data_IF_180163645669
#
_entry.id   IF_180163645669
#
_cell.length_a   1.000
_cell.length_b   1.000
_cell.length_c   1.000
_cell.angle_alpha   90.00
_cell.angle_beta   90.00
_cell.angle_gamma   90.00
#
_symmetry.space_group_name_H-M   'P 1'
#
loop_
_entity.id
_entity.type
_entity.pdbx_description
1 polymer ?
#
# COMPACT_ATOMS: atom_id res chain seq x y z
N UNK A 1 16.97 15.71 -18.31
CA UNK A 1 17.53 14.26 -18.46
C UNK A 1 16.60 13.81 -16.95
N UNK A 2 16.72 12.99 -16.63
CA UNK A 2 16.14 12.20 -15.38
C UNK A 2 17.22 12.11 -14.49
N UNK A 3 17.91 12.75 -13.34
CA UNK A 3 19.29 12.77 -12.41
C UNK A 3 18.96 10.84 -12.27
N UNK A 4 20.31 10.08 -12.54
CA UNK A 4 20.41 8.66 -11.98
C UNK A 4 19.95 8.56 -10.95
N UNK A 5 19.74 9.32 -9.92
CA UNK A 5 18.48 8.84 -8.86
C UNK A 5 17.39 8.92 -8.59
N UNK A 6 16.97 9.34 -9.88
CA UNK A 6 15.77 9.35 -10.11
C UNK A 6 15.56 8.17 -10.99
N UNK A 7 16.36 7.45 -12.01
CA UNK A 7 16.05 6.81 -12.23
C UNK A 7 16.32 4.83 -11.85
N UNK A 8 17.07 5.32 -10.72
CA UNK A 8 17.23 4.26 -9.45
C UNK A 8 16.05 4.03 -8.82
N UNK A 9 15.49 5.10 -8.45
CA UNK A 9 14.23 4.81 -7.79
C UNK A 9 12.96 4.55 -8.47
N UNK A 10 12.50 4.83 -10.30
CA UNK A 10 11.90 4.53 -10.96
C UNK A 10 12.56 2.60 -11.38
N UNK A 11 13.43 2.53 -10.91
CA UNK A 11 13.83 1.14 -11.30
C UNK A 11 13.52 -0.13 -10.11
N UNK A 12 13.64 0.00 -8.86
CA UNK A 12 13.70 0.13 -7.62
C UNK A 12 12.04 0.00 -7.46
N UNK A 13 10.88 0.93 -7.76
CA UNK A 13 9.66 0.55 -8.43
C UNK A 13 9.02 -0.13 -8.83
N UNK A 14 9.52 -0.22 -10.29
CA UNK A 14 9.35 -1.66 -10.94
C UNK A 14 9.64 -2.64 -10.37
N UNK A 15 10.86 -2.90 -10.02
CA UNK A 15 11.02 -4.27 -9.66
C UNK A 15 10.33 -4.79 -8.33
N UNK A 16 9.67 -4.18 -7.12
CA UNK A 16 8.76 -4.24 -6.34
C UNK A 16 7.38 -4.17 -6.89
N UNK A 17 6.87 -3.74 -7.99
CA UNK A 17 5.51 -3.77 -8.93
C UNK A 17 5.57 -4.69 -9.19
N UNK A 18 6.24 -5.53 -10.30
CA UNK A 18 6.27 -6.79 -10.49
C UNK A 18 6.38 -7.46 -10.05
N UNK A 19 7.17 -7.93 -8.88
CA UNK A 19 7.51 -8.93 -7.41
C UNK A 19 5.24 -8.95 -7.35
N UNK A 20 5.16 -7.60 -6.97
CA UNK A 20 3.78 -7.94 -6.32
C UNK A 20 2.92 -8.64 -7.34
N UNK A 21 2.70 -8.21 -8.21
CA UNK A 21 1.93 -8.64 -9.75
C UNK A 21 2.49 -9.71 -9.78
N UNK A 22 3.22 -10.85 -9.47
CA UNK A 22 3.25 -11.65 -9.58
C UNK A 22 3.66 -12.57 -8.76
N UNK A 23 3.82 -12.66 -6.97
CA UNK A 23 3.82 -13.09 -6.40
C UNK A 23 2.86 -12.64 -5.32
N UNK A 24 2.06 -11.66 -5.10
CA UNK A 24 1.23 -11.24 -3.71
C UNK A 24 -0.33 -11.42 -4.81
N UNK A 25 -0.56 -11.04 -6.27
CA UNK A 25 -1.80 -10.79 -6.29
C UNK A 25 -2.72 -11.56 -7.07
N UNK A 26 -3.93 -11.79 -6.40
CA UNK A 26 -4.11 -13.70 -6.33
C UNK A 26 -5.35 -12.84 -7.32
N UNK A 27 -6.31 -13.97 -7.71
CA UNK A 27 -7.27 -14.09 -8.76
C UNK A 27 -8.67 -13.91 -7.33
N UNK A 28 -9.62 -13.63 -8.01
CA UNK A 28 -11.03 -13.35 -7.33
C UNK A 28 -10.65 -12.57 -5.63
N UNK A 29 -9.58 -11.66 -5.05
CA UNK A 29 -9.18 -10.51 -4.26
C UNK A 29 -9.55 -9.15 -4.78
N UNK A 30 -10.13 -8.39 -3.86
CA UNK A 30 -10.27 -6.86 -3.56
C UNK A 30 -8.86 -6.84 -3.71
N UNK A 31 -8.05 -5.82 -4.18
CA UNK A 31 -7.07 -5.08 -3.23
C UNK A 31 -7.07 -3.31 -2.85
N UNK A 32 -7.00 -3.45 -1.89
CA UNK A 32 -6.83 -1.77 -1.96
C UNK A 32 -5.49 -0.94 -1.90
N UNK A 33 -5.40 -0.02 -3.18
CA UNK A 33 -4.10 0.74 -3.37
C UNK A 33 -4.09 1.67 -2.96
N UNK A 34 -3.19 1.90 -1.67
CA UNK A 34 -2.80 3.40 -0.83
C UNK A 34 -2.38 4.33 -2.15
N UNK A 35 -3.01 5.60 -1.55
CA UNK A 35 -1.84 6.54 -2.62
C UNK A 35 0.30 6.46 -2.62
N UNK A 36 0.37 6.75 -3.75
CA UNK A 36 1.86 7.14 -3.65
C UNK A 36 2.55 6.48 -5.51
N UNK A 37 3.69 6.49 -5.10
CA UNK A 37 4.18 6.45 -6.78
C UNK A 37 4.59 5.03 -6.57
N UNK A 38 4.76 4.26 -5.95
CA UNK A 38 4.94 2.65 -5.21
C UNK A 38 4.29 2.06 -6.11
N UNK A 39 2.75 2.42 -4.97
CA UNK A 39 1.46 1.90 -5.51
C UNK A 39 0.87 1.99 -7.00
N UNK A 40 1.36 3.51 -7.38
CA UNK A 40 0.64 3.55 -8.78
C UNK A 40 1.67 3.24 -9.78
N UNK A 41 2.77 2.40 -9.59
CA UNK A 41 3.93 1.57 -10.57
C UNK A 41 3.11 0.24 -10.61
N UNK A 42 2.56 -0.38 -9.60
CA UNK A 42 1.71 -1.57 -9.66
C UNK A 42 1.08 -1.34 -11.02
N UNK A 43 -0.23 -0.63 -10.72
CA UNK A 43 -1.53 -0.63 -12.14
C UNK A 43 -0.96 0.15 -13.52
N UNK A 44 0.31 1.08 -13.28
CA UNK A 44 1.13 1.62 -14.32
C UNK A 44 1.19 0.45 -15.03
N UNK A 45 2.23 -0.84 -14.66
CA UNK A 45 2.60 -1.91 -15.20
C UNK A 45 1.41 -2.76 -15.50
N UNK A 46 0.48 -3.15 -15.20
CA UNK A 46 -0.95 -3.88 -15.78
C UNK A 46 -1.77 -2.91 -16.55
N UNK A 47 -1.49 -1.51 -17.13
CA UNK A 47 -1.84 -1.03 -18.02
C UNK A 47 -3.05 0.18 -17.31
N UNK A 48 -3.32 0.03 -16.13
CA UNK A 48 -4.36 0.94 -15.35
C UNK A 48 -4.18 2.11 -14.90
N UNK A 49 -4.82 2.90 -15.19
CA UNK A 49 -4.85 3.87 -14.18
C UNK A 49 -4.76 4.09 -12.90
N UNK A 50 -4.05 4.69 -12.48
CA UNK A 50 -3.97 5.06 -10.50
C UNK A 50 -3.86 6.62 -10.46
N UNK A 51 -5.03 7.08 -9.29
CA UNK A 51 -5.18 8.50 -8.84
C UNK A 51 -3.88 8.58 -7.86
N UNK A 52 -2.82 9.04 -7.91
CA UNK A 52 -1.57 9.39 -7.38
C UNK A 52 -1.76 9.61 -5.48
N UNK A 53 -2.80 10.20 -5.26
CA UNK A 53 -2.91 10.78 -4.20
C UNK A 53 -4.21 10.25 -3.07
N UNK A 54 -4.90 9.12 -4.30
CA UNK A 54 -6.28 8.95 -3.57
C UNK A 54 -6.02 7.15 -3.52
N UNK A 55 -7.17 6.53 -2.55
CA UNK A 55 -7.00 5.06 -2.50
C UNK A 55 -8.16 4.25 -3.89
N UNK A 56 -7.23 3.67 -4.52
CA UNK A 56 -7.96 2.89 -5.82
C UNK A 56 -8.30 1.40 -5.34
N UNK A 57 -9.51 0.52 -5.86
CA UNK A 57 -9.51 -0.73 -5.63
C UNK A 57 -9.23 -1.38 -6.95
N UNK A 58 -8.24 -2.90 -6.78
CA UNK A 58 -7.69 -3.66 -7.99
C UNK A 58 -8.36 -4.82 -7.91
N UNK A 59 -8.83 -5.53 -8.83
CA UNK A 59 -9.29 -6.64 -8.69
C UNK A 59 -9.44 -7.57 -10.38
N UNK A 60 -8.33 -8.87 -10.33
CA UNK A 60 -8.04 -9.11 -11.55
C UNK A 60 -7.34 -8.69 -12.05
N UNK A 61 -6.30 -7.68 -12.30
CA UNK A 61 -5.49 -7.05 -12.59
C UNK A 61 -6.14 -5.96 -13.54
N UNK A 62 -7.41 -5.41 -13.10
CA UNK A 62 -8.46 -4.00 -13.75
C UNK A 62 -8.59 -3.15 -12.29
N UNK A 63 -8.26 -1.92 -12.28
CA UNK A 63 -8.41 -1.00 -11.74
C UNK A 63 -10.36 -0.76 -11.95
N UNK A 64 -11.42 -1.55 -10.58
CA UNK A 64 -12.82 -1.52 -10.81
C UNK A 64 -13.23 -0.33 -10.30
N UNK A 65 -12.56 0.70 -9.17
CA UNK A 65 -13.12 2.05 -8.43
C UNK A 65 -11.76 2.94 -7.81
N UNK A 66 -12.16 4.50 -8.74
CA UNK A 66 -10.74 4.98 -8.41
C UNK A 66 -11.13 6.38 -7.15
N UNK A 67 -10.27 6.68 -6.86
CA UNK A 67 -10.42 7.80 -5.99
C UNK A 67 -11.46 7.53 -4.90
N UNK A 68 -11.45 6.28 -4.54
CA UNK A 68 -12.76 5.99 -3.58
C UNK A 68 -12.68 6.53 -2.05
N UNK A 69 -14.04 6.50 -1.33
CA UNK A 69 -14.25 6.82 -0.29
C UNK A 69 -14.16 5.51 0.73
N UNK A 70 -14.38 5.52 2.07
CA UNK A 70 -14.77 4.65 2.85
C UNK A 70 -15.85 4.03 2.22
N UNK A 71 -16.58 4.36 2.40
CA UNK A 71 -18.38 4.22 2.24
C UNK A 71 -17.91 2.86 1.09
N UNK A 72 -17.53 3.78 -0.11
CA UNK A 72 -17.22 2.71 -1.43
C UNK A 72 -16.31 1.38 -1.27
N UNK A 73 -15.18 1.58 -0.20
CA UNK A 73 -14.37 0.86 -0.06
C UNK A 73 -15.07 -0.45 0.70
N UNK A 74 -15.70 0.06 1.69
CA UNK A 74 -16.92 -0.83 2.48
C UNK A 74 -17.65 -1.53 1.86
N UNK A 75 -18.38 -1.31 0.30
CA UNK A 75 -19.36 -1.83 0.01
C UNK A 75 -18.56 -2.80 -1.03
N UNK A 76 -16.89 -2.66 -1.47
CA UNK A 76 -16.31 -3.55 -2.41
C UNK A 76 -15.54 -4.77 -1.70
N UNK A 77 -15.70 -4.56 -0.58
CA UNK A 77 -14.80 -5.86 0.36
C UNK A 77 -15.97 -6.26 1.98
N UNK A 78 -17.35 -6.10 1.04
CA UNK A 78 -18.28 -6.55 1.92
C UNK A 78 -18.75 -8.08 1.71
N UNK A 79 -18.65 -8.27 0.65
CA UNK A 79 -19.08 -9.99 0.27
C UNK A 79 -17.61 -10.71 -0.39
N UNK A 80 -16.51 -9.88 0.02
CA UNK A 80 -15.12 -10.33 -1.01
C UNK A 80 -14.17 -10.89 -0.44
N UNK A 81 -13.05 -11.26 -0.15
CA UNK A 81 -12.00 -11.04 0.27
C UNK A 81 -11.21 -9.95 -0.26
N UNK A 82 -10.45 -9.43 0.41
CA UNK A 82 -9.62 -8.13 0.70
C UNK A 82 -8.60 -8.12 1.11
N UNK A 83 -7.66 -7.26 0.54
CA UNK A 83 -6.16 -7.12 1.09
C UNK A 83 -5.60 -5.36 0.87
N UNK A 84 -4.78 -4.73 1.58
CA UNK A 84 -4.25 -3.36 1.67
C UNK A 84 -2.94 -3.71 1.08
N UNK A 85 -2.51 -2.97 0.23
CA UNK A 85 -1.46 -2.49 -0.20
C UNK A 85 -1.18 -1.06 -0.15
N UNK A 86 -0.16 -0.74 0.91
CA UNK A 86 0.24 0.22 1.06
C UNK A 86 1.72 0.86 1.30
N UNK A 87 2.12 2.16 0.88
CA UNK A 87 3.39 2.15 0.86
C UNK A 87 3.46 3.44 2.18
N UNK A 88 4.54 3.81 2.55
CA UNK A 88 5.07 4.96 3.34
C UNK A 88 4.71 6.26 2.91
N UNK A 89 3.66 6.98 3.11
CA UNK A 89 3.19 8.55 3.07
C UNK A 89 4.20 9.79 3.53
N UNK A 90 4.54 10.48 2.64
CA UNK A 90 5.52 11.27 2.70
C UNK A 90 7.18 11.12 3.65
N UNK A 91 7.80 11.92 4.11
CA UNK A 91 8.95 11.51 5.02
C UNK A 91 8.98 10.22 5.80
N UNK A 92 7.80 10.59 6.97
CA UNK A 92 7.66 10.64 8.47
C UNK A 92 7.17 9.03 8.68
N UNK A 93 7.07 8.40 7.83
CA UNK A 93 6.93 7.14 7.66
C UNK A 93 5.62 6.33 7.91
N UNK A 94 4.42 7.60 8.09
CA UNK A 94 2.92 6.79 8.13
C UNK A 94 2.74 6.10 6.94
N UNK A 95 2.18 4.93 7.30
CA UNK A 95 1.04 4.01 6.34
C UNK A 95 -0.06 3.73 6.46
N UNK A 96 -0.78 4.49 7.73
CA UNK A 96 -2.45 4.59 7.48
C UNK A 96 -2.63 6.28 8.41
N UNK A 97 -3.77 6.84 8.51
CA UNK A 97 -4.25 7.75 9.07
C UNK A 97 -3.60 9.02 7.58
N UNK A 98 -3.10 9.15 8.14
CA UNK A 98 -2.40 10.68 7.13
C UNK A 98 -1.91 10.50 5.74
N UNK A 99 -3.00 11.13 5.05
CA UNK A 99 -3.12 11.10 3.65
C UNK A 99 -3.96 10.02 2.88
N UNK A 100 -4.47 8.67 3.86
CA UNK A 100 -5.04 7.88 3.08
C UNK A 100 -6.09 7.70 4.77
N UNK A 101 -6.82 8.53 4.86
CA UNK A 101 -8.19 8.40 5.33
C UNK A 101 -8.98 7.30 5.71
N UNK A 102 -9.40 7.28 4.12
CA UNK A 102 -10.14 6.61 3.29
C UNK A 102 -9.98 5.10 3.61
N UNK A 103 -8.25 4.44 4.16
CA UNK A 103 -8.51 2.90 4.64
C UNK A 103 -8.61 3.59 6.09
N UNK A 104 -9.74 3.41 6.46
CA UNK A 104 -10.21 3.86 8.07
C UNK A 104 -10.00 2.59 8.80
N UNK A 105 -10.15 2.77 10.17
CA UNK A 105 -10.05 1.70 11.24
C UNK A 105 -11.38 0.66 10.77
N UNK A 106 -12.48 0.84 10.15
CA UNK A 106 -13.70 0.33 9.84
C UNK A 106 -13.10 -0.63 8.58
N UNK A 107 -12.48 -0.16 7.89
CA UNK A 107 -12.08 -0.92 6.58
C UNK A 107 -11.27 -2.08 7.01
N UNK A 108 -10.21 -1.62 7.93
CA UNK A 108 -8.84 -1.92 8.71
C UNK A 108 -9.51 -3.36 9.09
N UNK A 109 -10.85 -3.52 10.32
CA UNK A 109 -11.55 -4.28 10.91
C UNK A 109 -11.75 -5.39 9.84
N UNK A 110 -12.51 -4.84 8.78
CA UNK A 110 -13.37 -5.64 7.79
C UNK A 110 -11.87 -6.30 6.91
N UNK A 111 -11.47 -6.18 6.63
CA UNK A 111 -10.14 -6.18 5.78
C UNK A 111 -9.06 -7.72 6.86
N UNK A 112 -9.03 -7.11 7.62
CA UNK A 112 -8.00 -7.90 9.01
C UNK A 112 -6.56 -7.23 8.72
N UNK A 113 -5.70 -7.46 9.78
CA UNK A 113 -4.41 -6.51 9.81
C UNK A 113 -3.01 -7.33 9.15
N UNK A 114 -3.88 -9.15 9.26
CA UNK A 114 -2.81 -10.12 8.55
C UNK A 114 -2.77 -9.73 7.09
N UNK A 115 -3.71 -9.32 6.00
CA UNK A 115 -3.98 -8.98 5.45
C UNK A 115 -3.58 -7.52 4.56
N UNK A 116 -2.67 -7.14 5.01
CA UNK A 116 -2.01 -5.34 4.87
C UNK A 116 -0.82 -5.85 4.50
N UNK A 117 0.06 -5.47 3.40
CA UNK A 117 1.33 -5.29 2.80
C UNK A 117 1.43 -4.25 2.51
N UNK A 118 2.74 -3.97 3.15
CA UNK A 118 3.60 -2.44 3.03
C UNK A 118 4.69 -3.03 1.91
N UNK A 119 5.17 -1.75 1.17
CA UNK A 119 5.76 -1.72 -0.02
C UNK A 119 6.19 -0.56 -0.10
N UNK A 120 8.21 -0.51 -0.21
CA UNK A 120 8.83 1.00 0.06
C UNK A 120 9.46 0.93 -0.60
N UNK A 121 10.21 1.66 -1.38
CA UNK A 121 11.46 1.78 -1.92
C UNK A 121 12.46 1.92 -0.72
N UNK A 122 13.53 1.42 -1.05
CA UNK A 122 14.79 1.27 -0.40
C UNK A 122 15.57 3.07 0.07
N UNK A 123 15.28 3.86 -1.18
CA UNK A 123 15.36 5.27 -0.72
C UNK A 123 14.47 5.92 0.09
N UNK A 124 13.01 5.31 0.14
CA UNK A 124 12.15 6.09 1.25
C UNK A 124 12.32 5.50 2.56
N UNK A 125 12.62 4.21 2.65
CA UNK A 125 13.17 3.93 4.01
C UNK A 125 14.87 4.21 4.65
N UNK A 126 15.18 4.51 4.13
CA UNK A 126 16.69 4.89 4.62
C UNK A 126 16.70 6.56 5.54
N UNK A 127 15.52 7.16 4.88
CA UNK A 127 15.05 8.39 5.40
C UNK A 127 14.02 7.95 6.86
N UNK A 128 13.60 6.72 6.97
CA UNK A 128 12.42 6.59 8.16
C UNK A 128 13.04 5.75 9.27
N UNK A 129 13.19 6.18 10.67
CA UNK A 129 13.70 5.92 11.50
C UNK A 129 12.19 4.36 12.05
N UNK A 130 10.78 4.23 12.10
CA UNK A 130 10.22 3.51 12.26
C UNK A 130 9.18 4.17 11.21
N UNK A 131 8.28 3.13 11.04
CA UNK A 131 6.59 3.15 10.25
C UNK A 131 5.68 4.00 11.32
N UNK A 132 4.52 4.46 10.87
CA UNK A 132 3.70 5.51 11.86
C UNK A 132 2.44 4.45 11.52
N UNK A 133 1.52 5.01 12.52
CA UNK A 133 0.29 4.41 12.41
C UNK A 133 -0.39 5.95 13.10
N UNK A 134 -1.54 6.23 13.28
CA UNK A 134 -2.89 7.10 13.16
C UNK A 134 -3.95 7.11 12.44
N UNK A 135 -4.32 6.23 12.94
CA UNK A 135 -6.19 5.72 12.25
C UNK A 135 -7.08 6.17 13.17
N UNK A 136 -6.71 7.21 14.33
CA UNK A 136 -7.73 7.71 15.04
C UNK A 136 -8.51 6.78 16.36
N UNK A 137 -8.19 5.31 16.01
CA UNK A 137 -9.11 4.00 16.85
C UNK A 137 -7.34 3.66 17.82
N UNK A 138 -7.31 3.75 19.20
CA UNK A 138 -6.61 3.46 19.64
C UNK A 138 -6.26 1.69 19.59
N UNK A 139 -7.44 0.90 19.44
CA UNK A 139 -7.90 -0.55 19.28
C UNK A 139 -6.42 -1.05 18.18
N UNK A 140 -6.97 -0.24 16.87
CA UNK A 140 -6.38 -0.73 15.94
C UNK A 140 -4.92 0.04 15.38
N UNK A 141 -4.97 1.16 16.35
CA UNK A 141 -3.49 1.28 16.50
C UNK A 141 -2.52 0.72 16.85
N UNK A 142 -2.75 0.06 18.28
CA UNK A 142 -2.11 -1.20 18.83
C UNK A 142 -1.89 -1.86 18.61
N UNK A 143 -2.74 -2.55 17.66
CA UNK A 143 -2.76 -3.68 17.11
C UNK A 143 -1.85 -3.64 15.55
N UNK A 144 -1.75 -2.60 15.04
CA UNK A 144 -0.74 -2.40 14.24
C UNK A 144 0.74 -2.46 14.71
N UNK A 145 0.72 -1.69 15.55
CA UNK A 145 2.43 -1.38 16.68
C UNK A 145 3.11 -3.32 16.49
N UNK A 146 4.25 -2.93 16.49
CA UNK A 146 5.42 -4.29 16.28
C UNK A 146 5.98 -4.04 15.13
N UNK A 147 6.34 -5.11 14.72
CA UNK A 147 7.45 -5.80 13.49
C UNK A 147 6.72 -6.10 12.29
N UNK A 148 7.16 -5.51 11.29
CA UNK A 148 6.26 -5.89 10.10
C UNK A 148 7.15 -5.68 9.09
N UNK A 149 6.85 -6.54 7.95
CA UNK A 149 7.62 -6.65 6.93
C UNK A 149 7.29 -6.02 5.83
N UNK A 150 8.29 -5.84 4.88
CA UNK A 150 8.16 -4.42 4.34
C UNK A 150 9.03 -4.93 2.49
N UNK A 151 8.20 -5.26 1.76
CA UNK A 151 8.82 -5.51 0.24
C UNK A 151 9.47 -4.25 -0.37
N UNK A 152 11.01 -4.33 -0.76
CA UNK A 152 11.64 -3.37 -0.78
C UNK A 152 12.48 -3.80 -2.05
N UNK A 153 12.31 -4.66 -2.98
CA UNK A 153 13.07 -5.00 -4.23
C UNK A 153 11.61 -5.93 -4.77
N UNK A 154 12.56 -6.58 -5.81
CA UNK A 154 12.13 -8.27 -6.47
C UNK A 154 12.52 -8.81 -5.48
N UNK A 155 11.24 -10.03 -4.40
CA UNK A 155 11.83 -10.94 -3.92
C UNK A 155 12.89 -10.74 -2.39
N UNK A 156 12.66 -9.46 -2.25
CA UNK A 156 13.24 -8.79 -1.09
C UNK A 156 12.34 -7.96 -0.16
N UNK A 157 12.64 -8.38 0.76
CA UNK A 157 11.74 -7.76 2.14
C UNK A 157 12.92 -7.57 3.34
N UNK A 158 12.46 -6.45 4.17
CA UNK A 158 13.00 -6.17 5.50
C UNK A 158 12.20 -5.84 6.61
N UNK A 159 12.44 -6.23 7.83
CA UNK A 159 11.25 -6.07 9.10
C UNK A 159 12.04 -4.70 9.64
N UNK A 160 10.81 -3.77 9.67
CA UNK A 160 10.99 -2.57 10.57
C UNK A 160 10.25 -2.61 11.91
N UNK A 161 10.20 -1.66 12.73
CA UNK A 161 9.24 -1.27 14.19
C UNK A 161 7.64 -0.44 13.46
N UNK A 162 6.88 -0.56 13.66
CA UNK A 162 5.55 0.48 13.51
C UNK A 162 5.66 0.94 15.09
N UNK A 163 5.63 2.28 15.27
CA UNK A 163 4.97 2.88 16.29
C UNK A 163 3.60 3.53 16.21
#
# INVERSE_FOLDING_TARGET
MPSSRSESELRNQAAIAVYVIEEILQPNIVYILGPGTTTRTIADLLDQKKTLLGVDLLLNNRIIARDVNEKEILRYVESKEAKIIVTPIGGQGFIFGRGNQQISPRVIRKVGIQNITVIATKSKLRNIQSLRVDTGDPEIDEKLKGRIEIIIDYNQKVTTSVK
#
